data_IF_541070166550
#
_entry.id   IF_541070166550
#
_cell.length_a   1.000
_cell.length_b   1.000
_cell.length_c   1.000
_cell.angle_alpha   90.00
_cell.angle_beta   90.00
_cell.angle_gamma   90.00
#
_symmetry.space_group_name_H-M   'P 1'
#
loop_
_entity.id
_entity.type
_entity.pdbx_description
1 polymer ?
#
# COMPACT_ATOMS: atom_id res chain seq x y z
N UNK A 1 -19.33 17.05 52.18
CA UNK A 1 -19.99 15.53 51.42
C UNK A 1 -20.46 17.08 49.87
N UNK A 2 -20.45 16.88 48.89
CA UNK A 2 -19.86 15.39 47.98
C UNK A 2 -19.11 16.11 46.46
N UNK A 3 -17.99 15.60 46.78
CA UNK A 3 -17.78 15.11 45.22
C UNK A 3 -16.87 16.59 43.99
N UNK A 4 -15.86 16.49 43.93
CA UNK A 4 -14.99 17.28 42.49
C UNK A 4 -15.67 15.90 41.67
N UNK A 5 -15.84 16.38 40.08
CA UNK A 5 -15.41 16.04 39.28
C UNK A 5 -14.84 16.90 37.90
N UNK A 6 -13.43 16.70 37.95
CA UNK A 6 -12.63 17.19 37.12
C UNK A 6 -12.88 16.20 35.45
N UNK A 7 -13.66 17.13 34.65
CA UNK A 7 -14.01 16.46 33.37
C UNK A 7 -12.19 16.38 32.86
N UNK A 8 -11.67 15.51 32.64
CA UNK A 8 -10.57 15.37 31.94
C UNK A 8 -10.54 15.76 30.22
N UNK A 9 -10.17 16.30 29.60
CA UNK A 9 -9.66 16.42 28.83
C UNK A 9 -9.33 14.96 28.14
N UNK A 10 -10.18 14.07 27.08
CA UNK A 10 -9.88 13.50 26.62
C UNK A 10 -8.87 13.77 25.26
N UNK A 11 -7.25 13.21 26.05
CA UNK A 11 -6.23 13.19 24.80
C UNK A 11 -6.86 11.94 24.15
N UNK A 12 -7.37 12.16 23.49
CA UNK A 12 -7.59 11.46 21.83
C UNK A 12 -6.38 11.10 21.31
N UNK A 13 -5.59 10.16 21.52
CA UNK A 13 -4.58 9.86 21.22
C UNK A 13 -4.45 9.28 19.64
N UNK A 14 -3.52 10.78 18.67
CA UNK A 14 -3.35 9.89 17.42
C UNK A 14 -2.78 8.47 17.24
N UNK A 15 -3.68 8.01 17.23
CA UNK A 15 -3.40 6.23 16.88
C UNK A 15 -3.02 6.73 15.83
N UNK A 16 -1.70 6.48 15.06
CA UNK A 16 -0.83 6.57 14.29
C UNK A 16 -1.47 5.26 12.79
N UNK A 17 -2.44 5.58 12.72
CA UNK A 17 -2.81 4.88 11.36
C UNK A 17 -2.00 5.09 10.12
N UNK A 18 -1.46 3.96 9.67
CA UNK A 18 -1.32 4.03 8.40
C UNK A 18 -2.16 4.81 7.53
N UNK A 19 -1.23 6.19 7.41
CA UNK A 19 -2.78 7.30 6.52
C UNK A 19 -2.75 6.69 4.84
N UNK A 20 -3.88 5.86 4.39
CA UNK A 20 -4.21 5.43 3.32
C UNK A 20 -3.68 6.73 2.33
N UNK A 21 -4.03 7.79 2.46
CA UNK A 21 -3.53 8.90 1.67
C UNK A 21 -1.97 8.79 1.10
N UNK A 22 -0.89 8.42 2.81
CA UNK A 22 0.79 8.62 2.31
C UNK A 22 0.51 7.56 1.60
N UNK A 23 0.24 6.45 2.05
CA UNK A 23 0.65 4.67 1.04
C UNK A 23 0.51 5.34 -0.64
N UNK A 24 -0.87 5.95 -0.83
CA UNK A 24 -1.18 5.58 -2.46
C UNK A 24 -0.25 7.06 -2.79
N UNK A 25 0.04 8.21 -2.14
CA UNK A 25 1.23 9.33 -2.52
C UNK A 25 2.49 8.68 -2.84
N UNK A 26 2.99 7.31 -1.96
CA UNK A 26 4.27 6.87 -2.07
C UNK A 26 4.04 6.13 -3.32
N UNK A 27 2.79 5.04 -3.11
CA UNK A 27 2.58 4.24 -4.17
C UNK A 27 2.52 4.97 -5.63
N UNK A 28 1.66 6.28 -6.01
CA UNK A 28 1.73 6.77 -7.43
C UNK A 28 3.80 7.61 -7.30
N UNK A 29 4.28 7.74 -6.78
CA UNK A 29 5.74 8.61 -6.78
C UNK A 29 6.54 7.20 -6.87
N UNK A 30 6.65 6.04 -6.47
CA UNK A 30 7.50 5.40 -6.78
C UNK A 30 7.41 3.99 -7.21
N UNK A 31 6.34 3.74 -7.51
CA UNK A 31 5.37 2.56 -7.98
C UNK A 31 4.63 1.92 -9.20
N UNK A 32 3.96 3.39 -9.04
CA UNK A 32 2.99 3.17 -10.07
C UNK A 32 3.53 3.36 -11.95
N UNK A 33 4.66 3.83 -11.98
CA UNK A 33 5.38 4.27 -13.19
C UNK A 33 5.29 2.48 -13.94
N UNK A 34 5.80 1.37 -12.90
CA UNK A 34 5.65 -0.15 -13.57
C UNK A 34 4.59 -0.66 -13.32
N UNK A 35 3.89 -0.87 -11.94
CA UNK A 35 2.71 -1.35 -11.59
C UNK A 35 1.12 -0.60 -11.93
N UNK A 36 1.17 0.64 -12.45
CA UNK A 36 -0.20 1.40 -13.19
C UNK A 36 -0.65 1.66 -12.17
N UNK A 37 -1.68 2.72 -12.48
CA UNK A 37 -2.55 3.27 -11.47
C UNK A 37 -3.17 2.34 -10.33
N UNK A 38 -4.03 1.19 -11.43
CA UNK A 38 -4.77 0.21 -10.79
C UNK A 38 -4.22 -1.07 -10.14
N UNK A 39 -2.72 -0.87 -10.14
CA UNK A 39 -1.97 -2.17 -10.06
C UNK A 39 -1.70 -2.83 -10.87
N UNK A 40 -2.47 -3.02 -12.07
CA UNK A 40 -2.24 -4.28 -12.92
C UNK A 40 -0.89 -4.32 -14.35
N UNK A 41 -0.28 -3.53 -13.95
CA UNK A 41 1.06 -2.77 -15.20
C UNK A 41 0.37 -2.80 -16.80
N UNK A 42 1.34 -2.94 -17.20
CA UNK A 42 0.78 -2.82 -18.67
C UNK A 42 1.38 -4.24 -19.50
N UNK A 43 1.22 -4.97 -20.20
CA UNK A 43 1.33 -6.49 -20.70
C UNK A 43 2.52 -6.27 -21.52
N UNK A 44 3.09 -5.11 -22.14
CA UNK A 44 4.30 -5.29 -22.49
C UNK A 44 5.28 -5.62 -21.12
N UNK A 45 5.34 -4.96 -19.77
CA UNK A 45 6.29 -4.83 -18.82
C UNK A 45 6.34 -6.64 -18.38
N UNK A 46 4.40 -6.93 -18.40
CA UNK A 46 4.38 -8.55 -17.66
C UNK A 46 4.93 -9.35 -18.83
N UNK A 47 5.29 -9.39 -19.75
CA UNK A 47 6.18 -9.89 -21.03
C UNK A 47 7.41 -9.81 -20.56
N UNK A 48 8.15 -9.07 -20.21
CA UNK A 48 9.94 -8.89 -19.65
C UNK A 48 10.17 -9.04 -17.99
N UNK A 49 9.14 -8.26 -17.36
CA UNK A 49 9.33 -8.69 -15.71
C UNK A 49 8.64 -10.26 -15.12
N UNK A 50 7.56 -10.83 -15.33
CA UNK A 50 7.18 -11.37 -15.47
C UNK A 50 5.35 -11.15 -14.64
N UNK A 51 4.88 -12.08 -14.29
CA UNK A 51 3.59 -11.88 -13.58
C UNK A 51 3.15 -10.98 -12.38
N UNK A 52 4.19 -10.35 -11.80
CA UNK A 52 4.34 -9.88 -10.26
C UNK A 52 4.66 -8.14 -10.76
N UNK A 53 4.54 -7.87 -12.20
CA UNK A 53 3.81 -6.59 -12.35
C UNK A 53 2.34 -6.00 -12.66
N UNK A 54 1.74 -7.14 -12.57
CA UNK A 54 0.02 -7.20 -12.03
C UNK A 54 0.19 -7.76 -10.46
N UNK A 55 -0.32 -6.80 -9.56
CA UNK A 55 -0.36 -6.49 -8.01
C UNK A 55 -1.54 -6.45 -7.72
N UNK A 56 -2.26 -6.32 -8.43
CA UNK A 56 -3.91 -6.66 -7.99
C UNK A 56 -4.64 -8.01 -8.08
N UNK A 57 -3.38 -8.82 -9.17
CA UNK A 57 -4.28 -10.43 -9.15
C UNK A 57 -3.83 -11.26 -8.10
N UNK A 58 -4.89 -12.20 -7.86
CA UNK A 58 -5.08 -12.81 -6.72
C UNK A 58 -3.86 -13.67 -6.28
N UNK A 59 -2.73 -13.99 -6.78
CA UNK A 59 -1.49 -14.77 -6.28
C UNK A 59 -0.91 -13.29 -5.39
N UNK A 60 -0.76 -12.29 -6.04
CA UNK A 60 -0.05 -11.49 -5.24
C UNK A 60 -0.39 -10.55 -4.12
N UNK A 61 -1.58 -11.08 -4.43
CA UNK A 61 -2.76 -10.34 -2.93
C UNK A 61 -3.15 -11.30 -1.88
N UNK A 62 -2.73 -13.20 -2.31
CA UNK A 62 -2.71 -14.12 -1.11
C UNK A 62 -1.28 -14.27 -0.11
N UNK A 63 -0.02 -13.50 -0.29
CA UNK A 63 1.24 -13.29 -0.34
C UNK A 63 0.75 -12.77 1.15
N UNK A 64 1.86 -13.00 1.97
CA UNK A 64 1.79 -12.36 3.30
C UNK A 64 2.82 -11.04 3.48
N UNK A 65 2.18 -9.97 4.11
CA UNK A 65 2.64 -8.67 3.94
C UNK A 65 4.35 -8.22 4.31
N UNK A 66 4.61 -9.48 5.19
CA UNK A 66 5.78 -9.64 5.43
C UNK A 66 7.04 -9.90 4.36
N UNK A 67 6.43 -10.85 3.82
CA UNK A 67 6.79 -11.28 2.17
C UNK A 67 6.75 -9.79 1.19
N UNK A 68 5.93 -9.29 1.19
CA UNK A 68 5.22 -7.97 0.17
C UNK A 68 6.55 -7.05 1.09
N UNK A 69 6.53 -6.98 2.26
CA UNK A 69 7.51 -5.78 2.75
C UNK A 69 9.15 -6.03 2.70
N UNK A 70 9.84 -7.67 2.57
CA UNK A 70 10.69 -7.91 1.52
C UNK A 70 11.28 -7.56 0.56
N UNK A 71 9.87 -7.92 0.11
CA UNK A 71 10.60 -7.68 -1.71
C UNK A 71 10.03 -6.37 -1.93
N UNK A 72 9.72 -5.18 -1.51
CA UNK A 72 9.96 -3.77 -1.46
C UNK A 72 11.27 -3.39 -0.98
N UNK A 73 11.67 -3.46 0.27
CA UNK A 73 12.68 -4.30 1.16
C UNK A 73 13.94 -4.19 -0.13
N UNK A 74 14.15 -5.44 -0.71
CA UNK A 74 15.40 -5.71 -0.88
C UNK A 74 15.27 -5.48 -2.71
N UNK A 75 14.09 -5.10 -3.19
CA UNK A 75 13.67 -5.32 -4.70
C UNK A 75 13.47 -6.51 -5.18
N UNK A 76 13.22 -6.95 -6.67
CA UNK A 76 12.87 -8.56 -7.24
C UNK A 76 13.20 -8.42 -8.73
N UNK A 77 12.88 -9.18 -9.33
CA UNK A 77 13.28 -9.54 -11.07
C UNK A 77 14.59 -9.22 -10.91
N UNK A 78 15.58 -9.81 -10.61
CA UNK A 78 17.12 -9.62 -10.32
C UNK A 78 17.75 -8.22 -10.28
N UNK A 79 16.86 -7.31 -9.66
CA UNK A 79 17.11 -6.03 -9.03
C UNK A 79 16.03 -5.14 -10.50
N UNK A 80 15.29 -5.18 -11.15
CA UNK A 80 14.63 -4.54 -12.25
C UNK A 80 13.60 -3.98 -10.98
N UNK A 81 12.97 -4.62 -10.26
CA UNK A 81 12.31 -4.09 -8.96
C UNK A 81 13.33 -3.61 -8.61
N UNK A 82 13.31 -2.03 -7.94
CA UNK A 82 14.38 -1.01 -7.00
C UNK A 82 13.84 -1.99 -5.42
N UNK A 83 15.20 -1.75 -4.88
CA UNK A 83 15.28 -1.93 -3.45
C UNK A 83 14.66 -0.80 -3.19
N UNK A 84 14.21 -0.37 -2.20
CA UNK A 84 13.72 0.36 -0.98
C UNK A 84 13.97 0.42 0.21
N UNK A 85 14.80 -0.65 0.65
CA UNK A 85 15.74 -0.29 1.97
C UNK A 85 16.51 0.63 2.41
N UNK A 86 16.46 1.54 3.20
CA UNK A 86 17.15 2.70 3.52
C UNK A 86 16.27 4.40 2.88
N UNK A 87 16.11 3.95 1.78
CA UNK A 87 15.45 4.84 0.91
C UNK A 87 13.74 5.26 1.81
N UNK A 88 12.99 4.25 1.80
CA UNK A 88 11.72 4.23 2.67
C UNK A 88 11.98 4.02 3.87
N UNK A 89 11.16 4.27 4.85
CA UNK A 89 10.92 4.03 6.49
C UNK A 89 10.03 2.28 6.61
N UNK A 90 9.89 1.73 7.56
CA UNK A 90 8.97 0.86 7.48
C UNK A 90 7.77 0.89 7.63
N UNK A 91 7.58 2.07 8.37
CA UNK A 91 5.80 2.51 8.30
C UNK A 91 5.18 2.99 6.71
N UNK A 92 6.11 3.78 6.28
CA UNK A 92 5.88 3.87 4.68
C UNK A 92 6.03 2.59 3.77
N UNK A 93 6.64 1.93 3.96
CA UNK A 93 6.53 0.36 3.32
C UNK A 93 4.94 -0.46 3.65
N UNK A 94 4.70 -0.33 5.16
CA UNK A 94 3.61 -0.66 5.63
C UNK A 94 2.43 0.15 4.87
N UNK A 95 2.57 1.43 4.73
CA UNK A 95 1.48 2.55 3.98
C UNK A 95 1.32 1.67 2.34
N UNK A 96 2.50 1.90 2.14
CA UNK A 96 2.31 1.22 0.61
C UNK A 96 1.23 -0.09 0.24
N UNK A 97 2.15 -0.52 1.40
CA UNK A 97 1.25 -2.52 1.30
C UNK A 97 -0.05 -2.18 1.43
N UNK A 98 -0.69 -1.56 2.45
CA UNK A 98 -2.52 -1.04 2.56
C UNK A 98 -2.77 -0.62 1.64
N UNK A 99 -2.25 0.49 0.89
CA UNK A 99 -2.47 0.89 -0.19
C UNK A 99 -2.51 -0.45 -1.51
N UNK A 100 -1.54 -1.04 -1.64
CA UNK A 100 -2.01 -2.39 -2.57
C UNK A 100 -3.01 -3.35 -2.40
N UNK A 101 -3.13 -3.49 -1.01
CA UNK A 101 -4.07 -4.24 -0.72
C UNK A 101 -5.89 -3.69 -1.09
N UNK A 102 -5.60 -2.76 -0.84
CA UNK A 102 -7.24 -1.44 -1.60
C UNK A 102 -6.72 -2.05 -3.00
N UNK A 103 -6.29 -1.87 -3.68
CA UNK A 103 -6.04 -2.09 -4.99
C UNK A 103 -7.01 -3.36 -5.77
N UNK A 104 -7.22 -4.82 -4.84
CA UNK A 104 -8.15 -5.98 -5.00
C UNK A 104 -9.74 -5.62 -4.65
N UNK A 105 -9.47 -4.68 -3.34
CA UNK A 105 -10.92 -4.23 -3.25
C UNK A 105 -12.10 -3.62 -4.30
N UNK A 106 -11.23 -2.92 -5.47
CA UNK A 106 -11.49 -2.21 -6.19
C UNK A 106 -11.95 -2.90 -7.48
N UNK A 107 -11.56 -4.32 -7.87
CA UNK A 107 -11.59 -5.00 -8.95
C UNK A 107 -12.62 -5.73 -8.87
N UNK A 108 -13.10 -5.65 -7.22
CA UNK A 108 -14.72 -6.78 -7.20
C UNK A 108 -15.76 -5.72 -7.01
N UNK A 109 -15.75 -4.75 -8.29
CA UNK A 109 -17.28 -4.75 -8.85
C UNK A 109 -18.24 -3.90 -7.68
N UNK A 110 -17.46 -2.95 -6.92
CA UNK A 110 -18.40 -2.04 -5.94
C UNK A 110 -18.76 -0.97 -6.50
N UNK A 111 -19.50 -0.10 -6.34
CA UNK A 111 -20.15 0.88 -6.96
C UNK A 111 -19.08 2.22 -7.10
N UNK A 112 -18.33 2.43 -8.34
CA UNK A 112 -17.70 3.83 -8.36
C UNK A 112 -18.46 4.94 -7.56
N UNK A 113 -18.06 5.28 -6.34
CA UNK A 113 -18.33 6.76 -5.58
C UNK A 113 -17.37 8.19 -6.29
N UNK A 114 -17.54 7.64 -7.72
CA UNK A 114 -17.38 9.09 -8.55
C UNK A 114 -18.36 9.69 -9.32
N UNK A 115 -19.63 9.99 -8.33
CA UNK A 115 -21.10 10.57 -8.83
C UNK A 115 -21.28 11.47 -7.40
N UNK A 116 -21.04 12.37 -7.65
CA UNK A 116 -21.46 13.78 -6.62
C UNK A 116 -22.57 14.16 -6.90
#
# INVERSE_FOLDING_TARGET
>A
MKILIIAGMAVVGLIGGVCAEEGQKLYQAKCQACHGPAGKGNPALKKVYGPGIDIADADTQLRDDADMKKIIQFGAVKGMMPAYRGRLKDEQITAIIAHVRSLSASDSGGPSLADE
#
